data_IF_509350602857
#
_entry.id   IF_509350602857
#
_cell.length_a   1.000
_cell.length_b   1.000
_cell.length_c   1.000
_cell.angle_alpha   90.00
_cell.angle_beta   90.00
_cell.angle_gamma   90.00
#
_symmetry.space_group_name_H-M   'P 1'
#
loop_
_entity.id
_entity.type
_entity.pdbx_description
1 polymer ?
#
# COMPACT_ATOMS: atom_id res chain seq x y z
N UNK A 1 11.36 -2.32 23.23
CA UNK A 1 10.62 -3.37 23.92
C UNK A 1 11.58 -4.70 23.54
N UNK A 2 12.17 -5.10 24.59
CA UNK A 2 12.73 -6.83 24.37
C UNK A 2 11.83 -7.75 24.64
N UNK A 3 11.79 -8.72 23.96
CA UNK A 3 10.84 -10.10 23.63
C UNK A 3 11.02 -10.96 25.41
N UNK A 4 9.89 -11.43 25.23
CA UNK A 4 9.53 -11.71 26.69
C UNK A 4 10.68 -13.13 27.45
N UNK A 5 11.58 -13.50 26.45
CA UNK A 5 12.34 -14.26 26.93
C UNK A 5 13.82 -13.51 26.81
N UNK A 6 13.65 -12.54 26.99
CA UNK A 6 15.03 -11.63 27.29
C UNK A 6 14.40 -10.74 28.35
N UNK A 7 13.58 -10.65 28.96
CA UNK A 7 13.38 -9.78 30.04
C UNK A 7 13.56 -10.29 31.46
N UNK A 8 13.91 -11.23 31.48
CA UNK A 8 14.82 -11.80 32.73
C UNK A 8 15.98 -11.27 32.78
N UNK A 9 17.04 -10.68 31.56
CA UNK A 9 18.23 -9.75 31.49
C UNK A 9 18.10 -8.54 31.66
N UNK A 10 19.20 -7.94 32.39
CA UNK A 10 19.88 -6.47 32.41
C UNK A 10 19.51 -5.72 30.82
N UNK A 11 20.23 -4.42 30.91
CA UNK A 11 20.90 -3.71 29.97
C UNK A 11 21.77 -4.14 29.64
N UNK A 12 22.46 -4.11 30.29
CA UNK A 12 23.65 -4.84 30.43
C UNK A 12 24.37 -5.96 29.93
N UNK A 13 23.64 -6.75 30.08
CA UNK A 13 23.59 -8.62 29.67
C UNK A 13 23.07 -8.40 28.22
N UNK A 14 22.07 -7.72 28.03
CA UNK A 14 21.43 -7.61 26.38
C UNK A 14 22.45 -7.15 25.56
N UNK A 15 23.44 -6.02 26.30
CA UNK A 15 24.33 -5.28 24.87
C UNK A 15 25.74 -6.18 24.95
N UNK A 16 25.85 -6.86 26.23
CA UNK A 16 27.09 -7.94 26.32
C UNK A 16 26.54 -9.56 25.15
N UNK A 17 25.58 -9.67 25.37
CA UNK A 17 24.79 -10.74 24.53
C UNK A 17 24.85 -10.27 23.54
N UNK A 18 24.43 -9.23 22.88
CA UNK A 18 24.31 -8.43 20.92
C UNK A 18 26.22 -8.77 20.82
N UNK A 19 27.03 -8.23 21.63
CA UNK A 19 28.45 -8.20 21.08
C UNK A 19 29.01 -9.46 20.92
N UNK A 20 29.05 -10.15 21.76
CA UNK A 20 29.37 -11.53 22.20
C UNK A 20 28.64 -12.28 20.86
N UNK A 21 27.43 -11.75 20.58
CA UNK A 21 26.89 -12.73 19.32
C UNK A 21 27.63 -12.33 18.13
N UNK A 22 27.54 -10.81 17.85
CA UNK A 22 28.33 -11.01 16.59
C UNK A 22 29.88 -10.69 16.25
N UNK A 23 30.59 -11.36 17.66
CA UNK A 23 31.62 -11.94 17.97
C UNK A 23 32.22 -13.19 17.51
N UNK A 24 31.09 -13.70 16.87
CA UNK A 24 31.25 -15.20 16.10
C UNK A 24 31.08 -16.40 17.44
N UNK A 25 30.90 -15.88 18.20
CA UNK A 25 30.60 -16.90 19.77
C UNK A 25 29.98 -17.68 19.36
N UNK A 26 30.30 -19.23 20.10
CA UNK A 26 29.12 -20.13 19.76
C UNK A 26 27.97 -19.87 20.68
N UNK A 27 26.76 -20.20 19.28
CA UNK A 27 25.34 -19.45 20.35
C UNK A 27 24.72 -20.36 21.21
N UNK A 28 25.31 -21.79 21.38
CA UNK A 28 24.62 -22.70 22.21
C UNK A 28 25.29 -22.51 23.66
N UNK A 29 26.64 -21.98 23.61
CA UNK A 29 27.44 -21.45 25.10
C UNK A 29 26.72 -19.94 25.43
N UNK A 30 26.33 -18.87 24.85
CA UNK A 30 25.71 -18.10 24.80
C UNK A 30 24.31 -18.16 25.59
N UNK A 31 23.03 -19.07 24.56
CA UNK A 31 22.25 -19.75 25.06
C UNK A 31 22.20 -19.98 26.66
N UNK A 32 23.10 -20.77 27.04
CA UNK A 32 23.46 -21.71 28.26
C UNK A 32 23.56 -20.31 29.43
N UNK A 33 24.24 -20.14 28.82
CA UNK A 33 25.61 -18.84 30.38
C UNK A 33 24.19 -17.41 30.37
N UNK A 34 23.51 -17.20 29.43
CA UNK A 34 22.28 -16.26 29.76
C UNK A 34 21.10 -16.58 30.30
N UNK A 35 20.98 -18.32 30.14
CA UNK A 35 19.51 -18.96 30.59
C UNK A 35 18.24 -18.44 29.68
N UNK A 36 18.87 -18.58 28.33
CA UNK A 36 17.99 -18.16 27.24
C UNK A 36 17.29 -19.56 26.80
N UNK A 37 16.74 -20.00 26.91
CA UNK A 37 15.41 -21.27 26.21
C UNK A 37 14.97 -21.32 25.09
N UNK A 38 15.93 -20.96 24.14
CA UNK A 38 15.55 -20.97 22.66
C UNK A 38 16.14 -21.31 21.76
N UNK A 39 15.81 -21.90 20.55
CA UNK A 39 16.64 -22.27 19.26
C UNK A 39 17.69 -21.18 18.72
N UNK A 40 18.78 -22.20 18.62
CA UNK A 40 19.69 -20.92 18.06
C UNK A 40 19.83 -19.70 17.06
N UNK A 41 18.83 -20.23 15.90
CA UNK A 41 18.51 -19.64 14.79
C UNK A 41 17.04 -18.20 15.10
N UNK A 42 17.09 -18.89 16.46
CA UNK A 42 15.78 -17.71 16.90
C UNK A 42 16.03 -16.15 17.64
N UNK A 43 17.16 -16.52 18.19
CA UNK A 43 17.98 -16.02 19.64
C UNK A 43 18.61 -14.74 19.11
N UNK A 44 18.91 -14.04 17.19
CA UNK A 44 18.70 -12.81 16.80
C UNK A 44 17.48 -11.98 16.62
N UNK A 45 16.51 -12.48 16.66
CA UNK A 45 15.21 -12.23 16.17
C UNK A 45 14.43 -11.72 18.07
N UNK A 46 14.95 -12.45 18.75
CA UNK A 46 14.61 -11.68 20.30
C UNK A 46 15.50 -10.67 20.67
N UNK A 47 16.60 -10.24 20.09
CA UNK A 47 16.99 -8.61 20.22
C UNK A 47 16.05 -7.82 20.37
N UNK A 48 16.81 -6.60 20.71
CA UNK A 48 15.64 -5.19 20.82
C UNK A 48 16.09 -4.44 19.20
N UNK A 49 15.21 -3.74 18.86
CA UNK A 49 15.20 -3.11 17.49
C UNK A 49 15.34 -1.99 17.86
N UNK A 50 16.64 -1.66 16.75
CA UNK A 50 17.73 -0.65 16.91
C UNK A 50 16.98 0.91 16.74
N UNK A 51 16.98 2.01 17.58
CA UNK A 51 16.23 3.31 16.79
C UNK A 51 16.80 3.91 16.25
N UNK A 52 16.53 4.83 15.85
CA UNK A 52 17.33 6.09 14.84
C UNK A 52 17.04 6.94 14.87
N UNK A 53 17.84 7.84 15.88
CA UNK A 53 16.63 9.21 16.39
C UNK A 53 16.87 10.27 15.68
N UNK A 54 17.50 10.14 14.48
CA UNK A 54 17.16 11.35 13.24
C UNK A 54 16.36 10.81 12.00
N UNK A 55 15.78 9.70 12.55
CA UNK A 55 14.75 9.33 11.15
C UNK A 55 13.55 9.05 11.71
N UNK A 56 12.30 10.00 11.39
CA UNK A 56 11.01 10.00 11.76
C UNK A 56 10.31 9.12 10.57
N UNK A 57 9.01 9.15 10.88
CA UNK A 57 8.03 8.21 9.99
C UNK A 57 7.53 9.94 9.71
N UNK A 58 7.07 9.58 8.27
CA UNK A 58 6.56 10.76 7.60
C UNK A 58 5.04 10.51 7.83
N UNK A 59 4.54 9.92 8.45
CA UNK A 59 2.67 9.75 8.79
C UNK A 59 2.76 10.20 10.22
N UNK A 60 3.38 9.21 11.31
CA UNK A 60 3.26 9.20 12.23
C UNK A 60 4.29 10.17 12.81
N UNK A 61 3.67 11.27 13.70
CA UNK A 61 4.52 12.41 14.20
C UNK A 61 5.27 11.41 15.38
N UNK A 62 6.40 12.25 15.98
CA UNK A 62 7.73 11.74 16.80
C UNK A 62 7.71 10.38 16.56
N UNK A 63 7.50 9.34 15.78
CA UNK A 63 8.22 8.30 16.20
C UNK A 63 9.32 7.84 15.31
N UNK A 64 10.36 7.97 15.92
CA UNK A 64 11.27 7.25 15.23
C UNK A 64 11.68 6.00 14.62
N UNK A 65 11.71 5.85 13.71
CA UNK A 65 12.35 4.69 12.78
C UNK A 65 13.24 3.93 13.51
N UNK A 66 12.69 2.14 13.10
CA UNK A 66 13.60 0.78 13.52
C UNK A 66 14.04 0.42 13.08
N UNK A 67 15.03 -0.71 13.16
CA UNK A 67 15.73 -1.83 12.69
C UNK A 67 15.86 -2.93 13.27
N UNK A 68 15.57 -3.93 12.31
CA UNK A 68 15.95 -5.18 13.08
C UNK A 68 17.64 -5.70 13.29
N UNK A 69 17.88 -6.60 13.70
CA UNK A 69 19.48 -6.95 13.66
C UNK A 69 19.51 -8.18 12.88
N UNK A 70 20.21 -8.30 11.80
CA UNK A 70 20.34 -9.29 11.06
C UNK A 70 21.79 -10.39 11.52
N UNK A 71 21.07 -11.56 11.32
CA UNK A 71 21.97 -12.51 11.62
C UNK A 71 23.59 -12.83 10.82
N UNK A 72 24.32 -13.32 11.42
CA UNK A 72 25.90 -13.44 10.94
C UNK A 72 26.29 -14.00 9.91
N UNK A 73 24.99 -14.49 9.57
CA UNK A 73 25.52 -15.49 7.85
C UNK A 73 25.04 -14.43 6.47
N UNK A 74 24.66 -13.45 6.64
CA UNK A 74 24.57 -12.20 5.54
C UNK A 74 25.92 -11.79 5.31
N UNK A 75 26.13 -12.39 4.06
CA UNK A 75 27.33 -12.09 3.38
C UNK A 75 27.91 -10.66 2.69
N UNK A 76 27.37 -9.65 3.04
CA UNK A 76 27.75 -8.41 3.27
C UNK A 76 28.74 -7.97 4.44
N UNK A 77 30.11 -8.00 4.16
CA UNK A 77 30.82 -7.72 5.21
C UNK A 77 30.85 -5.81 5.48
N UNK A 78 29.72 -5.06 4.61
CA UNK A 78 30.42 -3.94 4.81
C UNK A 78 29.16 -2.98 4.75
N UNK A 79 27.70 -3.41 5.17
CA UNK A 79 26.93 -2.42 4.99
C UNK A 79 25.67 -3.39 5.46
N UNK A 80 24.85 -2.87 6.89
CA UNK A 80 24.11 -3.67 7.77
C UNK A 80 22.49 -2.79 6.93
N UNK A 81 22.26 -3.32 6.59
CA UNK A 81 21.28 -3.34 5.18
C UNK A 81 20.42 -3.52 6.52
N UNK A 82 19.67 -2.19 7.26
CA UNK A 82 18.51 -2.67 8.45
C UNK A 82 17.82 -1.86 7.20
N UNK A 83 16.86 -2.73 7.07
CA UNK A 83 15.42 -1.96 6.82
C UNK A 83 14.70 -1.65 7.37
N UNK A 84 14.67 -0.13 7.49
CA UNK A 84 14.14 1.29 8.57
C UNK A 84 12.46 0.97 8.34
N UNK A 85 11.96 0.46 9.11
CA UNK A 85 10.03 1.03 9.42
C UNK A 85 9.89 1.69 10.50
N UNK A 86 8.45 1.90 10.50
CA UNK A 86 7.44 2.83 11.39
C UNK A 86 7.00 1.35 12.71
N UNK A 87 7.63 1.90 13.75
CA UNK A 87 6.76 0.47 14.60
C UNK A 87 5.48 0.27 14.86
N UNK A 88 4.98 1.56 14.66
CA UNK A 88 3.31 2.25 14.89
C UNK A 88 2.71 1.88 13.33
N UNK A 89 2.68 1.95 12.14
CA UNK A 89 2.06 1.98 10.76
C UNK A 89 3.10 0.88 9.95
N UNK A 90 4.01 0.33 10.30
CA UNK A 90 4.72 -0.12 9.56
C UNK A 90 5.17 0.02 8.01
N UNK A 91 5.42 1.95 8.31
CA UNK A 91 5.93 2.84 6.89
C UNK A 91 7.65 2.03 6.96
N UNK A 92 7.64 2.04 5.40
CA UNK A 92 9.13 1.81 4.92
C UNK A 92 9.26 3.05 3.90
N UNK A 93 10.87 3.27 3.79
CA UNK A 93 11.05 4.06 2.72
C UNK A 93 10.92 3.51 1.64
N UNK A 94 10.40 2.63 0.58
CA UNK A 94 10.32 2.46 -0.38
C UNK A 94 8.97 3.03 -1.45
N UNK A 95 9.14 2.72 -2.61
CA UNK A 95 7.74 2.93 -3.63
C UNK A 95 6.72 2.56 -3.19
N UNK A 96 7.18 0.91 -3.26
CA UNK A 96 6.47 0.06 -3.14
C UNK A 96 5.50 -0.59 -1.39
N UNK A 97 5.68 0.61 -0.36
CA UNK A 97 5.29 0.61 1.12
C UNK A 97 3.28 0.37 1.03
N UNK A 98 2.98 -0.82 1.99
CA UNK A 98 2.17 -1.92 2.19
C UNK A 98 1.24 -1.22 3.39
N UNK A 99 1.93 -0.63 3.92
CA UNK A 99 1.54 0.50 4.79
C UNK A 99 -0.12 1.31 4.59
N UNK A 100 -1.08 1.31 5.75
CA UNK A 100 -2.10 1.84 5.06
C UNK A 100 -2.38 2.87 4.74
N UNK A 101 -1.73 4.12 5.17
CA UNK A 101 -1.13 5.73 4.61
C UNK A 101 -1.05 5.46 3.34
N UNK A 102 0.18 4.91 2.89
CA UNK A 102 0.87 4.56 1.02
C UNK A 102 -0.23 3.94 0.34
N UNK A 103 -0.78 3.07 0.93
CA UNK A 103 -2.37 2.42 0.47
C UNK A 103 -3.25 3.66 0.00
N UNK A 104 -3.75 4.43 1.40
CA UNK A 104 -4.59 5.19 0.46
C UNK A 104 -3.99 6.87 -0.39
N UNK A 105 -3.13 6.91 -0.09
CA UNK A 105 -2.42 7.83 -0.65
C UNK A 105 -2.28 7.91 -2.15
N UNK A 106 -1.99 6.35 -2.49
CA UNK A 106 -1.92 5.25 -4.08
C UNK A 106 -3.51 5.24 -4.40
N UNK A 107 -4.54 5.07 -3.83
CA UNK A 107 -5.80 4.97 -3.95
C UNK A 107 -5.93 6.46 -4.34
N UNK A 108 -6.28 7.24 -3.79
CA UNK A 108 -6.80 8.76 -3.78
C UNK A 108 -5.64 9.35 -5.49
N UNK A 109 -4.61 9.26 -5.40
CA UNK A 109 -3.90 9.32 -6.68
C UNK A 109 -4.45 8.58 -7.66
N UNK A 110 -4.45 7.44 -7.82
CA UNK A 110 -5.56 7.15 -8.80
C UNK A 110 -6.85 7.44 -9.21
N UNK A 111 -7.34 7.40 -7.79
CA UNK A 111 -9.06 8.29 -8.39
C UNK A 111 -8.59 9.78 -8.85
N UNK A 112 -7.91 10.17 -8.36
CA UNK A 112 -7.82 12.00 -9.14
C UNK A 112 -7.31 11.71 -10.43
N UNK A 113 -6.87 10.83 -11.12
CA UNK A 113 -5.97 10.68 -12.57
C UNK A 113 -7.29 9.86 -13.14
N UNK A 114 -8.19 9.04 -12.56
CA UNK A 114 -9.40 8.72 -13.69
C UNK A 114 -10.30 9.65 -13.75
N UNK A 115 -10.53 10.83 -12.37
CA UNK A 115 -11.57 11.77 -12.55
C UNK A 115 -11.08 12.65 -13.52
N UNK A 116 -9.78 13.20 -13.77
CA UNK A 116 -8.77 14.20 -14.43
C UNK A 116 -8.86 13.69 -15.98
N UNK A 117 -8.86 12.24 -16.35
CA UNK A 117 -9.36 11.58 -17.23
C UNK A 117 -10.69 11.76 -18.00
N UNK A 118 -11.76 11.49 -17.37
CA UNK A 118 -13.07 11.91 -17.25
C UNK A 118 -12.69 13.35 -17.72
N UNK A 119 -12.46 14.22 -16.80
CA UNK A 119 -12.92 16.03 -16.95
C UNK A 119 -12.07 16.14 -18.21
N UNK A 120 -11.09 15.58 -18.70
CA UNK A 120 -10.34 15.71 -20.48
C UNK A 120 -11.62 15.39 -21.38
N UNK A 121 -11.74 14.20 -21.35
CA UNK A 121 -12.86 13.58 -22.58
C UNK A 121 -14.05 14.48 -22.22
N UNK A 122 -14.40 14.89 -21.12
CA UNK A 122 -15.59 15.93 -20.93
C UNK A 122 -15.29 17.21 -21.73
N UNK A 123 -14.41 17.68 -21.48
CA UNK A 123 -13.90 19.03 -22.23
C UNK A 123 -13.52 18.81 -23.56
N UNK A 124 -13.27 17.41 -23.85
CA UNK A 124 -12.88 17.48 -25.56
C UNK A 124 -14.04 17.11 -26.25
N UNK A 125 -15.12 16.40 -26.01
CA UNK A 125 -16.30 15.95 -26.19
C UNK A 125 -17.53 16.68 -26.07
N UNK A 126 -17.80 17.52 -25.35
CA UNK A 126 -18.96 17.85 -24.99
C UNK A 126 -18.87 19.68 -25.64
N UNK A 127 -18.03 20.15 -26.17
CA UNK A 127 -18.83 21.41 -27.06
C UNK A 127 -19.38 20.74 -28.29
N UNK A 128 -19.80 20.02 -28.74
CA UNK A 128 -21.02 19.59 -29.57
C UNK A 128 -21.98 20.24 -29.05
N UNK A 129 -22.33 21.67 -29.34
CA UNK A 129 -23.91 21.86 -29.29
C UNK A 129 -24.09 21.32 -30.76
N UNK A 130 -24.96 19.84 -30.07
CA UNK A 130 -26.19 19.38 -31.25
C UNK A 130 -27.81 20.19 -31.23
N UNK A 131 -27.31 21.39 -32.25
CA UNK A 131 -28.66 21.73 -32.77
C UNK A 131 -29.46 20.52 -32.32
N UNK A 132 -30.28 19.93 -31.33
CA UNK A 132 -31.52 19.15 -31.32
C UNK A 132 -32.78 19.93 -32.05
N UNK A 133 -33.08 19.60 -33.04
CA UNK A 133 -34.14 20.08 -33.87
C UNK A 133 -35.11 19.86 -33.00
N UNK A 134 -36.28 20.65 -32.49
CA UNK A 134 -37.43 20.79 -31.83
C UNK A 134 -38.16 19.73 -32.11
N UNK A 135 -38.43 18.66 -31.63
CA UNK A 135 -39.27 17.25 -31.94
C UNK A 135 -40.58 17.81 -33.17
N UNK A 136 -40.86 18.69 -33.06
CA UNK A 136 -41.79 19.06 -34.53
C UNK A 136 -41.53 19.37 -35.65
N UNK A 137 -40.14 19.12 -36.08
CA UNK A 137 -39.08 18.90 -37.70
C UNK A 137 -38.87 17.75 -37.87
N UNK A 138 -38.54 16.88 -37.32
CA UNK A 138 -38.70 15.30 -37.57
C UNK A 138 -39.19 15.07 -39.01
N UNK A 139 -38.44 15.01 -40.39
CA UNK A 139 -39.36 13.96 -41.21
C UNK A 139 -39.43 12.50 -41.17
N UNK A 140 -40.21 12.42 -41.84
CA UNK A 140 -40.21 10.55 -42.08
C UNK A 140 -38.47 9.99 -42.65
N UNK A 141 -38.16 10.93 -43.07
CA UNK A 141 -37.14 10.19 -43.55
C UNK A 141 -35.58 10.31 -41.81
N UNK A 142 -36.14 11.33 -41.12
CA UNK A 142 -34.78 11.24 -39.79
C UNK A 142 -35.59 10.03 -38.58
N UNK A 143 -36.93 10.10 -38.74
CA UNK A 143 -37.81 9.37 -37.97
C UNK A 143 -37.15 7.90 -38.32
N UNK A 144 -37.30 7.14 -39.13
CA UNK A 144 -36.89 6.10 -40.08
C UNK A 144 -35.61 5.73 -39.50
N UNK A 145 -34.58 6.71 -40.16
CA UNK A 145 -33.10 6.33 -39.76
C UNK A 145 -33.06 6.38 -37.98
N UNK A 146 -33.66 7.08 -37.50
CA UNK A 146 -33.92 6.82 -35.69
C UNK A 146 -34.06 5.47 -35.04
N UNK A 147 -35.35 4.98 -35.85
CA UNK A 147 -35.32 4.01 -35.60
C UNK A 147 -34.73 2.51 -36.10
N UNK A 148 -34.42 2.84 -37.18
CA UNK A 148 -33.00 1.80 -37.79
C UNK A 148 -31.60 1.85 -36.72
N UNK A 149 -31.17 3.59 -36.55
CA UNK A 149 -30.36 3.37 -35.24
C UNK A 149 -30.49 2.49 -33.83
N UNK A 150 -31.83 2.67 -33.62
CA UNK A 150 -32.73 2.27 -32.25
C UNK A 150 -32.52 0.72 -32.28
N UNK A 151 -33.06 0.30 -33.14
CA UNK A 151 -32.98 -1.14 -33.42
C UNK A 151 -31.58 -1.95 -33.68
N UNK A 152 -30.74 -1.32 -34.35
CA UNK A 152 -29.39 -1.96 -34.20
C UNK A 152 -28.53 -1.50 -32.69
N UNK A 153 -28.70 -0.33 -32.78
CA UNK A 153 -27.61 -0.09 -31.31
C UNK A 153 -28.30 -0.30 -30.10
N UNK A 154 -29.19 -0.90 -29.74
CA UNK A 154 -30.24 -0.76 -28.58
C UNK A 154 -29.40 -2.14 -27.79
N UNK A 155 -28.81 -2.13 -26.81
CA UNK A 155 -28.98 -3.62 -26.43
C UNK A 155 -30.27 -4.43 -26.26
N UNK A 156 -30.42 -5.54 -25.69
CA UNK A 156 -32.22 -6.01 -25.59
C UNK A 156 -33.21 -5.27 -24.47
N UNK A 157 -32.49 -4.70 -23.89
CA UNK A 157 -32.71 -4.17 -22.61
C UNK A 157 -33.25 -2.76 -22.48
N UNK A 158 -33.28 -2.14 -23.58
CA UNK A 158 -34.49 -1.04 -23.84
C UNK A 158 -35.78 -1.31 -24.61
N UNK A 159 -36.71 -1.49 -23.28
CA UNK A 159 -38.22 -1.41 -23.61
C UNK A 159 -38.45 -0.26 -23.97
N UNK A 160 -38.65 0.21 -24.92
CA UNK A 160 -39.64 1.69 -25.41
C UNK A 160 -40.99 1.19 -25.39
N UNK A 161 -41.36 1.77 -23.99
CA UNK A 161 -42.63 1.69 -23.76
C UNK A 161 -43.47 1.90 -24.96
N UNK A 162 -44.47 1.06 -24.85
CA UNK A 162 -45.40 1.04 -25.62
C UNK A 162 -46.02 2.35 -26.13
N UNK A 163 -45.84 2.87 -27.29
CA UNK A 163 -46.83 4.11 -27.49
C UNK A 163 -47.92 3.78 -27.95
N UNK A 164 -48.92 3.86 -26.50
CA UNK A 164 -50.33 3.60 -26.18
C UNK A 164 -51.23 4.18 -26.88
N UNK A 165 -51.56 3.99 -28.45
CA UNK A 165 -52.32 4.13 -28.99
C UNK A 165 -53.20 5.40 -28.49
N UNK A 166 -53.14 6.90 -28.62
CA UNK A 166 -54.20 7.98 -28.74
C UNK A 166 -55.21 8.09 -29.66
N UNK A 167 -56.52 7.51 -28.81
CA UNK A 167 -57.76 7.58 -29.70
C UNK A 167 -57.65 9.04 -30.20
#
# INVERSE_FOLDING_TARGET
MAHKDLSHLTEEQIKDLIKRYYNHEKIANLLEEFEINVYPSILVKLFPLVVHNELFCKYCPDINLVSKLDGRSHRNYNVVHFEKFCPVCDHRDHTYCSCSNCKEIRKQKEQAEEENKRNVLMQAFLPVNIDIPIPNKLTLKDALYLISVAEHSAPKDLEFGKMSNIK
#
